data_IF_400673699405
#
_entry.id   IF_400673699405
#
_cell.length_a   1.000
_cell.length_b   1.000
_cell.length_c   1.000
_cell.angle_alpha   90.00
_cell.angle_beta   90.00
_cell.angle_gamma   90.00
#
_symmetry.space_group_name_H-M   'P 1'
#
loop_
_entity.id
_entity.type
_entity.pdbx_description
1 polymer ?
#
# COMPACT_ATOMS: atom_id res chain seq x y z
N UNK A 1 -23.39 -6.72 -12.18
CA UNK A 1 -23.74 -5.21 -12.78
C UNK A 1 -24.51 -5.04 -14.57
N UNK A 2 -25.34 -4.78 -14.64
CA UNK A 2 -25.99 -4.94 -16.26
C UNK A 2 -26.15 -3.12 -15.79
N UNK A 3 -25.50 -2.31 -16.21
CA UNK A 3 -26.02 -0.63 -16.52
C UNK A 3 -25.48 -0.21 -18.11
N UNK A 4 -26.49 -0.04 -18.66
CA UNK A 4 -26.42 0.79 -20.45
C UNK A 4 -25.37 2.24 -19.71
N UNK A 5 -24.36 2.77 -20.27
CA UNK A 5 -23.87 4.00 -20.24
C UNK A 5 -24.75 4.52 -21.16
N UNK A 6 -25.32 5.56 -20.48
CA UNK A 6 -26.11 6.69 -21.57
C UNK A 6 -24.95 7.65 -21.85
N UNK A 7 -24.55 7.87 -23.05
CA UNK A 7 -23.79 8.10 -23.93
C UNK A 7 -24.20 10.05 -24.16
N UNK A 8 -25.48 10.14 -23.82
CA UNK A 8 -25.97 11.37 -23.98
C UNK A 8 -25.81 12.08 -22.70
N UNK A 9 -25.96 11.54 -21.68
CA UNK A 9 -25.98 12.45 -20.32
C UNK A 9 -24.61 12.45 -19.59
N UNK A 10 -23.60 12.15 -20.53
CA UNK A 10 -22.10 12.03 -19.90
C UNK A 10 -21.60 13.05 -21.17
N UNK A 11 -20.29 14.32 -20.51
CA UNK A 11 -19.32 14.81 -21.51
C UNK A 11 -18.22 14.08 -21.54
N UNK A 12 -18.08 13.38 -22.41
CA UNK A 12 -16.76 12.76 -22.81
C UNK A 12 -15.69 14.09 -22.13
N UNK A 13 -14.67 13.71 -21.43
CA UNK A 13 -13.40 13.93 -21.05
C UNK A 13 -12.34 13.37 -21.50
N UNK A 14 -11.40 14.05 -22.32
CA UNK A 14 -9.88 13.39 -22.93
C UNK A 14 -9.23 13.61 -21.71
N UNK A 15 -8.76 12.13 -21.62
CA UNK A 15 -7.76 11.99 -20.12
C UNK A 15 -6.24 12.33 -21.11
N UNK A 16 -5.22 12.66 -20.31
CA UNK A 16 -3.96 12.61 -20.70
C UNK A 16 -3.18 11.37 -19.50
N UNK A 17 -2.86 9.99 -20.09
CA UNK A 17 -1.88 9.69 -19.28
C UNK A 17 -0.31 9.73 -19.34
N UNK A 18 0.04 10.18 -18.08
CA UNK A 18 1.77 10.52 -17.69
C UNK A 18 2.23 9.40 -17.43
N UNK A 19 3.50 9.80 -16.44
CA UNK A 19 4.27 8.38 -16.36
C UNK A 19 3.72 7.53 -15.31
N UNK A 20 4.21 6.10 -15.22
CA UNK A 20 3.93 5.74 -14.43
C UNK A 20 4.72 5.98 -12.88
N UNK A 21 3.78 5.38 -11.95
CA UNK A 21 3.84 5.18 -10.09
C UNK A 21 4.32 4.38 -9.82
N UNK A 22 5.19 4.32 -9.18
CA UNK A 22 5.23 2.64 -8.44
C UNK A 22 5.36 3.29 -6.73
N UNK A 23 4.28 2.65 -5.68
CA UNK A 23 4.42 2.85 -4.17
C UNK A 23 4.43 1.80 -3.57
N UNK A 24 4.83 1.44 -2.29
CA UNK A 24 4.35 0.58 -2.11
C UNK A 24 4.21 0.46 -0.52
N UNK A 25 3.15 -0.23 0.37
CA UNK A 25 2.88 0.31 1.89
C UNK A 25 1.27 0.94 1.44
N UNK A 26 0.53 -0.19 2.67
CA UNK A 26 -1.01 0.08 2.43
C UNK A 26 -1.42 1.42 2.79
N UNK A 27 -0.96 2.38 3.33
CA UNK A 27 -1.27 3.68 3.36
C UNK A 27 -1.39 4.91 1.52
N UNK A 28 -0.21 3.90 0.90
CA UNK A 28 0.17 5.08 -0.26
C UNK A 28 -0.63 4.16 -1.44
N UNK A 29 -1.12 2.68 -1.24
CA UNK A 29 -2.04 1.78 -1.74
C UNK A 29 -3.76 2.50 -1.69
N UNK A 30 -4.31 2.73 -0.35
CA UNK A 30 -5.07 3.05 -0.12
C UNK A 30 -5.24 4.88 -0.61
N UNK A 31 -4.14 6.02 -0.55
CA UNK A 31 -4.28 7.03 -1.06
C UNK A 31 -4.74 6.83 -2.78
N UNK A 32 -3.75 6.07 -3.52
CA UNK A 32 -4.10 5.38 -4.67
C UNK A 32 -4.88 5.52 -5.20
N UNK A 33 -5.94 4.20 -4.04
CA UNK A 33 -7.39 3.82 -4.55
C UNK A 33 -8.32 4.97 -4.30
N UNK A 34 -8.30 6.00 -3.57
CA UNK A 34 -9.10 6.78 -3.64
C UNK A 34 -9.29 8.00 -4.73
N UNK A 35 -8.35 7.52 -5.86
CA UNK A 35 -8.31 8.64 -7.15
C UNK A 35 -8.20 7.73 -8.10
N UNK A 36 -7.89 6.19 -8.41
CA UNK A 36 -8.15 4.95 -9.28
C UNK A 36 -8.14 3.58 -9.06
N UNK A 37 -8.87 2.92 -9.53
CA UNK A 37 -7.84 1.44 -9.81
C UNK A 37 -6.35 0.90 -9.79
N UNK A 38 -5.63 0.36 -9.19
CA UNK A 38 -4.31 0.34 -9.07
C UNK A 38 -4.08 -1.02 -9.43
N UNK A 39 -2.72 -1.30 -10.15
CA UNK A 39 -2.44 -2.72 -10.05
C UNK A 39 -1.14 -2.98 -8.89
N UNK A 40 -1.40 -4.09 -8.71
CA UNK A 40 -0.54 -4.75 -7.10
C UNK A 40 -0.20 -6.13 -7.52
N UNK A 41 0.88 -6.52 -6.92
CA UNK A 41 1.38 -7.71 -7.04
C UNK A 41 1.09 -8.53 -5.58
N UNK A 42 0.97 -10.12 -6.07
CA UNK A 42 0.34 -10.60 -4.71
C UNK A 42 1.05 -12.23 -4.98
N UNK A 43 0.91 -12.51 -3.69
CA UNK A 43 1.09 -13.96 -3.39
C UNK A 43 -0.13 -14.93 -3.41
N UNK A 44 -0.18 -15.27 -4.92
CA UNK A 44 -1.24 -15.96 -5.83
C UNK A 44 -1.04 -17.43 -5.97
N UNK A 45 0.12 -18.07 -6.07
CA UNK A 45 0.76 -19.27 -5.89
C UNK A 45 0.46 -20.69 -5.11
N UNK A 46 -0.55 -19.58 -4.15
CA UNK A 46 -1.07 -20.63 -3.13
C UNK A 46 -2.24 -21.54 -2.86
N UNK A 47 -2.39 -22.51 -1.75
CA UNK A 47 -4.13 -22.70 -1.97
C UNK A 47 -5.11 -21.84 -1.16
N UNK A 48 -4.77 -21.17 -0.34
CA UNK A 48 -5.92 -20.24 0.31
C UNK A 48 -6.08 -19.41 -1.16
N UNK A 49 -5.51 -18.87 -1.64
CA UNK A 49 -5.79 -18.41 -3.27
C UNK A 49 -6.61 -19.08 -4.13
N UNK A 50 -6.17 -20.47 -4.32
CA UNK A 50 -6.35 -20.93 -5.55
C UNK A 50 -7.83 -21.73 -5.18
N UNK A 51 -8.05 -21.85 -4.07
CA UNK A 51 -9.26 -22.34 -4.13
C UNK A 51 -10.47 -21.07 -2.87
N UNK A 52 -9.81 -19.90 -2.89
CA UNK A 52 -10.64 -18.89 -2.25
C UNK A 52 -12.23 -19.07 -3.10
N UNK A 53 -13.60 -18.88 -2.53
CA UNK A 53 -14.72 -18.73 -2.61
C UNK A 53 -15.53 -17.46 -2.37
N UNK A 54 -15.08 -17.03 -1.10
CA UNK A 54 -15.84 -15.86 -0.31
C UNK A 54 -15.02 -15.46 0.96
N UNK A 55 -15.63 -14.37 1.26
CA UNK A 55 -14.75 -14.04 2.96
C UNK A 55 -13.69 -12.73 2.37
N UNK A 56 -13.25 -12.51 3.70
CA UNK A 56 -11.73 -11.88 3.39
C UNK A 56 -10.74 -12.68 4.53
N UNK A 57 -9.89 -13.00 3.48
CA UNK A 57 -8.25 -13.66 3.63
C UNK A 57 -7.69 -13.13 4.45
N UNK A 58 -7.08 -13.59 5.60
CA UNK A 58 -6.63 -13.24 7.08
C UNK A 58 -5.07 -13.78 7.03
N UNK A 59 -4.95 -14.37 6.32
CA UNK A 59 -3.76 -15.18 6.45
C UNK A 59 -3.06 -16.10 5.07
N UNK A 60 -1.78 -15.94 4.09
CA UNK A 60 -1.03 -16.57 3.29
C UNK A 60 0.14 -17.39 3.84
N UNK A 61 0.54 -17.88 2.99
CA UNK A 61 1.67 -18.81 3.72
C UNK A 61 3.60 -18.18 3.75
N UNK A 62 3.16 -16.54 3.00
CA UNK A 62 4.51 -15.74 3.32
C UNK A 62 5.39 -16.32 2.45
N UNK A 63 4.89 -16.43 0.96
CA UNK A 63 6.03 -16.62 -0.10
C UNK A 63 6.05 -15.08 -1.02
N UNK A 64 7.06 -15.45 -1.99
CA UNK A 64 6.85 -14.25 -3.19
C UNK A 64 5.80 -14.07 -3.56
N UNK A 65 5.23 -12.78 -4.10
CA UNK A 65 4.23 -12.61 -5.04
C UNK A 65 4.85 -12.82 -6.53
N UNK A 66 3.63 -13.56 -6.87
CA UNK A 66 4.10 -14.45 -8.05
C UNK A 66 2.96 -13.69 -9.57
N UNK A 67 2.28 -12.77 -8.81
CA UNK A 67 1.00 -12.77 -9.91
C UNK A 67 0.20 -11.73 -9.70
N UNK A 68 -0.28 -11.04 -10.65
CA UNK A 68 -0.56 -9.02 -10.54
C UNK A 68 -2.16 -9.22 -11.09
N UNK A 69 -2.61 -8.39 -10.14
CA UNK A 69 -4.20 -8.19 -10.31
C UNK A 69 -4.53 -6.55 -9.81
N UNK A 70 -5.79 -6.41 -10.34
CA UNK A 70 -6.20 -4.92 -9.29
C UNK A 70 -7.11 -4.80 -8.64
N UNK A 71 -6.11 -3.77 -7.88
CA UNK A 71 -7.14 -3.21 -6.68
C UNK A 71 -8.12 -2.43 -7.38
N UNK A 72 -9.21 -2.52 -6.53
CA UNK A 72 -10.12 -1.87 -7.28
C UNK A 72 -11.07 -0.99 -6.41
N UNK A 73 -10.45 -1.18 -4.59
CA UNK A 73 -11.22 -0.44 -3.77
C UNK A 73 -11.21 -1.23 -2.30
N UNK A 74 -11.37 -0.06 -1.10
CA UNK A 74 -11.35 -1.03 -0.39
C UNK A 74 -12.54 -0.86 0.58
N UNK A 75 -12.66 -1.35 2.15
CA UNK A 75 -13.31 -1.04 2.87
C UNK A 75 -12.79 -0.92 4.49
N UNK A 76 -13.33 -0.45 5.45
CA UNK A 76 -12.88 -0.67 7.10
C UNK A 76 -11.91 -1.68 6.91
N UNK A 77 -12.12 -3.06 5.96
CA UNK A 77 -10.99 -4.40 6.89
C UNK A 77 -10.66 -5.06 5.91
N UNK A 78 -11.01 -4.53 4.77
CA UNK A 78 -10.91 -4.94 3.78
C UNK A 78 -10.06 -4.23 2.29
N UNK A 79 -8.97 -4.68 1.07
CA UNK A 79 -9.11 -4.37 0.16
C UNK A 79 -9.79 -5.40 -1.07
N UNK A 80 -10.78 -4.89 -1.81
CA UNK A 80 -11.12 -5.80 -3.05
C UNK A 80 -10.40 -5.73 -4.05
N UNK A 81 -10.33 -6.56 -4.60
CA UNK A 81 -9.32 -7.38 -5.76
C UNK A 81 -9.73 -7.95 -6.58
N UNK A 82 -9.65 -7.52 -8.25
CA UNK A 82 -10.15 -8.33 -9.20
C UNK A 82 -9.35 -9.01 -9.88
N UNK A 83 -9.51 -9.83 -10.13
CA UNK A 83 -8.71 -10.95 -10.57
C UNK A 83 -8.99 -11.18 -12.12
N UNK A 84 -7.85 -11.96 -12.81
CA UNK A 84 -8.39 -12.64 -14.14
C UNK A 84 -8.81 -13.60 -14.31
N UNK A 85 -9.15 -14.91 -13.41
CA UNK A 85 -9.73 -15.88 -13.55
C UNK A 85 -10.71 -16.73 -13.75
N UNK A 86 -11.90 -15.85 -14.68
CA UNK A 86 -12.95 -16.09 -15.02
C UNK A 86 -14.00 -15.54 -13.29
N UNK A 87 -15.03 -14.71 -14.02
CA UNK A 87 -16.49 -14.93 -12.25
C UNK A 87 -16.59 -15.90 -11.99
N UNK A 88 -16.41 -17.20 -12.29
CA UNK A 88 -16.62 -18.38 -11.29
C UNK A 88 -16.11 -18.52 -10.29
N UNK A 89 -14.43 -18.13 -10.59
CA UNK A 89 -13.63 -18.07 -9.16
C UNK A 89 -14.02 -16.87 -8.23
N UNK A 90 -13.67 -16.99 -7.31
CA UNK A 90 -14.05 -16.03 -5.63
C UNK A 90 -15.48 -15.50 -5.76
N UNK A 91 -15.90 -14.19 -5.44
CA UNK A 91 -16.60 -13.87 -5.53
C UNK A 91 -16.84 -12.62 -7.22
N UNK A 92 -17.61 -13.49 -7.77
CA UNK A 92 -17.65 -12.84 -8.92
C UNK A 92 -16.32 -12.41 -9.36
N UNK A 93 -15.14 -13.13 -10.03
CA UNK A 93 -13.90 -12.66 -9.98
C UNK A 93 -13.39 -12.17 -9.23
N UNK A 94 -13.62 -11.60 -8.07
CA UNK A 94 -12.81 -10.81 -7.20
C UNK A 94 -12.50 -11.78 -5.63
N UNK A 95 -11.47 -11.27 -5.07
CA UNK A 95 -11.01 -11.96 -3.64
C UNK A 95 -11.21 -10.39 -2.81
N UNK A 96 -11.54 -10.63 -1.50
CA UNK A 96 -10.90 -9.33 -0.14
C UNK A 96 -10.03 -10.01 0.58
N UNK A 97 -9.01 -8.88 1.02
CA UNK A 97 -7.78 -9.30 1.89
C UNK A 97 -8.09 -8.19 2.52
N UNK A 98 -7.25 -8.80 4.01
CA UNK A 98 -7.28 -8.05 5.13
C UNK A 98 -7.02 -6.81 5.23
N UNK A 99 -7.34 -5.65 4.91
CA UNK A 99 -6.61 -4.68 5.42
C UNK A 99 -6.22 -4.10 7.10
N UNK A 100 -5.30 -3.55 7.15
CA UNK A 100 -4.84 -2.77 7.90
C UNK A 100 -3.40 -4.13 8.98
N UNK A 101 -2.87 -4.40 8.05
CA UNK A 101 -1.65 -5.38 8.33
C UNK A 101 -0.23 -4.53 8.12
N UNK A 102 0.59 -4.99 8.50
CA UNK A 102 2.31 -4.38 8.84
C UNK A 102 2.39 -5.14 7.53
N UNK A 103 3.88 -4.38 7.37
CA UNK A 103 5.15 -4.59 5.84
C UNK A 103 4.54 -4.82 4.56
N UNK A 104 4.40 -5.44 3.99
CA UNK A 104 4.05 -5.89 2.24
C UNK A 104 2.36 -6.26 2.33
N UNK A 105 1.67 -6.03 3.69
CA UNK A 105 0.18 -6.59 3.49
C UNK A 105 -0.31 -7.61 3.23
N UNK A 106 -0.94 -7.97 3.32
CA UNK A 106 -2.06 -8.90 3.21
C UNK A 106 -1.56 -10.14 1.94
N UNK A 107 -1.16 -11.45 1.88
CA UNK A 107 -0.60 -11.52 0.76
C UNK A 107 -0.18 -10.89 0.10
N UNK A 108 1.01 -9.77 0.29
CA UNK A 108 1.84 -8.58 -0.01
C UNK A 108 1.59 -7.68 -1.25
N UNK A 109 -0.16 -7.61 -0.95
CA UNK A 109 -0.78 -6.65 -1.71
C UNK A 109 -0.21 -5.15 -1.77
N UNK A 110 0.71 -4.70 -1.24
CA UNK A 110 1.12 -3.82 -1.07
C UNK A 110 2.25 -3.39 -1.05
N UNK A 111 3.23 -4.89 -1.91
CA UNK A 111 4.86 -4.61 -2.14
C UNK A 111 5.07 -3.85 -3.01
N UNK A 112 4.22 -4.16 -4.62
CA UNK A 112 4.64 -3.02 -5.27
C UNK A 112 3.27 -2.87 -6.13
N UNK A 113 2.62 -1.38 -5.85
CA UNK A 113 1.82 -0.78 -5.93
C UNK A 113 1.93 0.09 -7.65
N UNK A 114 1.25 -0.16 -9.18
CA UNK A 114 1.39 0.70 -9.68
C UNK A 114 0.34 1.28 -10.75
N UNK A 115 0.33 1.97 -10.91
CA UNK A 115 -1.10 2.73 -11.83
C UNK A 115 0.04 3.77 -12.38
N UNK A 116 -0.75 4.54 -13.87
CA UNK A 116 -0.38 5.69 -14.40
C UNK A 116 -1.28 7.06 -13.89
N UNK A 117 -0.12 8.14 -14.01
CA UNK A 117 -0.31 9.44 -13.64
C UNK A 117 -1.78 9.73 -14.79
N UNK A 118 -2.82 10.06 -14.23
CA UNK A 118 -3.99 10.36 -14.59
C UNK A 118 -4.34 12.05 -14.74
N UNK A 119 -3.96 12.83 -15.93
CA UNK A 119 -4.41 13.88 -16.13
C UNK A 119 -5.86 14.29 -16.61
N UNK A 120 -6.36 15.58 -16.53
CA UNK A 120 -7.39 16.05 -17.20
C UNK A 120 -8.62 15.42 -16.65
N UNK A 121 -8.97 14.55 -15.54
CA UNK A 121 -10.00 14.29 -14.92
C UNK A 121 -10.20 15.47 -13.64
N UNK A 122 -11.86 15.35 -13.32
CA UNK A 122 -11.88 15.76 -12.56
C UNK A 122 -11.22 14.94 -11.08
N UNK A 123 -10.57 16.17 -10.18
CA UNK A 123 -9.94 15.60 -8.95
C UNK A 123 -10.78 15.02 -8.12
N UNK A 124 -10.68 14.18 -7.27
CA UNK A 124 -11.82 13.57 -6.37
C UNK A 124 -11.74 14.83 -5.44
N UNK A 125 -12.98 15.75 -5.67
CA UNK A 125 -13.11 16.83 -4.79
C UNK A 125 -13.37 16.70 -3.29
N UNK A 126 -13.76 15.50 -3.13
CA UNK A 126 -13.40 14.78 -1.77
C UNK A 126 -11.98 14.43 -1.74
N UNK A 127 -11.23 15.89 -0.73
CA UNK A 127 -10.33 15.77 0.07
C UNK A 127 -10.93 15.57 1.80
N UNK A 128 -10.40 14.53 1.95
CA UNK A 128 -10.84 13.92 3.21
C UNK A 128 -10.49 15.60 3.94
N UNK A 129 -11.50 16.35 4.96
CA UNK A 129 -10.81 16.92 5.77
C UNK A 129 -10.24 16.67 6.62
N UNK A 130 -9.20 17.58 6.72
CA UNK A 130 -8.36 17.23 7.61
C UNK A 130 -9.16 17.63 9.08
N UNK A 131 -9.01 16.21 9.83
CA UNK A 131 -9.37 16.27 10.65
C UNK A 131 -8.42 17.12 11.90
N UNK A 132 -9.05 18.34 12.47
CA UNK A 132 -8.53 19.27 13.59
C UNK A 132 -7.56 18.14 14.34
N UNK A 133 -6.17 18.93 14.80
CA UNK A 133 -5.43 18.41 15.41
C UNK A 133 -6.19 18.37 17.11
N UNK A 134 -6.40 17.44 17.77
CA UNK A 134 -6.53 17.39 18.75
C UNK A 134 -5.09 17.31 19.54
N UNK A 135 -4.78 18.26 20.52
CA UNK A 135 -3.34 18.81 21.35
C UNK A 135 -3.80 17.73 22.41
N UNK A 136 -2.84 16.50 22.62
CA UNK A 136 -2.18 15.73 23.69
C UNK A 136 -0.39 15.78 23.64
N UNK A 137 -0.16 15.47 24.71
CA UNK A 137 1.17 16.24 25.06
C UNK A 137 2.24 15.97 24.50
N UNK A 138 3.30 16.99 24.51
CA UNK A 138 4.85 16.37 24.13
C UNK A 138 5.29 15.02 25.21
N UNK A 139 6.34 14.47 24.85
CA UNK A 139 6.80 14.42 25.88
C UNK A 139 8.57 14.83 25.01
N UNK A 140 9.33 15.90 25.71
CA UNK A 140 10.81 16.24 25.66
C UNK A 140 11.58 14.69 26.01
N UNK A 141 12.04 13.97 24.96
CA UNK A 141 12.79 13.52 25.71
C UNK A 141 14.60 13.22 24.49
N UNK A 142 15.70 12.73 24.94
CA UNK A 142 16.74 12.80 24.84
C UNK A 142 16.92 11.65 23.62
N UNK A 143 17.92 12.08 22.92
CA UNK A 143 18.61 11.13 21.74
C UNK A 143 19.44 9.56 22.38
N UNK A 144 18.39 8.73 22.38
CA UNK A 144 19.26 7.08 22.78
C UNK A 144 20.74 7.14 22.57
N UNK A 145 21.04 7.04 23.94
CA UNK A 145 22.67 6.23 23.78
C UNK A 145 23.18 5.33 23.54
N UNK A 146 22.55 5.09 22.41
CA UNK A 146 23.19 4.08 21.28
C UNK A 146 23.23 4.60 20.37
N UNK A 147 23.26 5.83 19.74
CA UNK A 147 23.66 6.17 18.77
C UNK A 147 25.14 6.86 18.57
N UNK A 148 26.00 6.13 19.52
CA UNK A 148 27.57 6.55 19.22
C UNK A 148 28.10 8.25 18.63
N UNK A 149 28.67 7.54 17.20
CA UNK A 149 28.98 9.21 16.50
C UNK A 149 28.72 9.07 15.46
N UNK A 150 27.30 8.27 15.55
CA UNK A 150 26.48 8.58 13.77
C UNK A 150 25.99 9.43 13.92
N UNK A 151 25.54 9.77 12.66
CA UNK A 151 25.06 11.26 12.28
C UNK A 151 23.45 11.38 10.95
N UNK A 152 23.19 9.24 11.20
CA UNK A 152 22.74 8.96 10.46
C UNK A 152 21.98 7.75 10.82
N UNK A 153 21.70 6.44 9.75
CA UNK A 153 20.97 5.23 10.73
C UNK A 153 22.64 4.64 11.42
N UNK A 154 22.11 4.28 12.04
CA UNK A 154 22.75 3.27 13.19
C UNK A 154 22.17 1.71 13.26
N UNK A 155 23.15 0.67 12.62
CA UNK A 155 22.60 -0.40 13.16
C UNK A 155 23.68 -1.20 14.19
N UNK A 156 23.12 -1.27 15.65
CA UNK A 156 23.66 -1.65 16.85
C UNK A 156 24.31 -2.92 16.73
N UNK A 157 23.19 -4.07 16.18
CA UNK A 157 24.16 -5.44 16.07
C UNK A 157 25.39 -5.91 14.87
N UNK A 158 25.46 -4.50 14.67
CA UNK A 158 26.78 -4.48 13.67
C UNK A 158 27.78 -3.47 13.82
N UNK A 159 27.07 -2.26 15.06
CA UNK A 159 27.85 -1.65 15.99
C UNK A 159 28.93 -0.69 14.29
N UNK A 160 27.91 -0.68 13.37
CA UNK A 160 28.18 0.73 12.33
C UNK A 160 27.45 1.65 11.93
N UNK A 161 27.63 2.66 11.28
CA UNK A 161 26.46 3.35 10.49
C UNK A 161 26.49 3.24 9.31
N UNK A 162 24.88 3.20 9.00
CA UNK A 162 25.02 3.00 7.65
C UNK A 162 25.17 4.29 6.82
N UNK A 163 25.28 3.98 5.21
CA UNK A 163 25.90 4.74 3.97
C UNK A 163 24.84 6.31 4.24
N UNK A 164 25.03 7.21 4.43
CA UNK A 164 23.89 8.61 3.88
C UNK A 164 23.10 8.76 3.29
N UNK A 165 22.91 7.71 2.37
CA UNK A 165 21.79 7.32 1.31
C UNK A 165 20.93 6.81 1.83
N UNK A 166 20.74 5.77 3.29
CA UNK A 166 19.90 5.79 3.69
C UNK A 166 19.00 6.66 4.57
N UNK A 167 18.48 7.04 4.09
CA UNK A 167 17.28 8.25 5.14
C UNK A 167 16.85 7.68 5.83
N UNK A 168 15.92 8.90 6.64
CA UNK A 168 14.97 8.21 8.31
C UNK A 168 14.31 7.37 7.92
N UNK A 169 13.62 7.49 6.72
CA UNK A 169 12.64 6.62 6.35
C UNK A 169 13.02 4.99 6.27
N UNK A 170 14.24 5.12 5.33
CA UNK A 170 15.47 3.49 4.91
C UNK A 170 15.42 3.18 6.60
N UNK A 171 16.02 4.06 7.52
CA UNK A 171 15.76 3.38 8.58
C UNK A 171 15.09 2.91 9.96
N UNK A 172 14.11 3.81 9.63
CA UNK A 172 12.67 3.21 9.88
C UNK A 172 12.10 2.09 9.42
N UNK A 173 12.47 1.78 8.16
CA UNK A 173 11.94 0.43 7.50
C UNK A 173 12.76 -0.53 8.00
N UNK A 174 13.98 -0.67 8.24
CA UNK A 174 15.00 -1.68 8.61
C UNK A 174 14.94 -1.82 10.00
N UNK A 175 14.15 -0.80 11.22
CA UNK A 175 14.00 -1.08 12.79
C UNK A 175 13.25 -2.39 12.95
N UNK A 176 12.74 -2.77 12.42
CA UNK A 176 11.78 -4.06 12.95
C UNK A 176 12.41 -5.23 12.57
N UNK A 177 13.33 -4.96 11.76
CA UNK A 177 13.98 -5.98 11.42
C UNK A 177 15.22 -6.06 11.58
N UNK A 178 16.32 -5.01 11.42
CA UNK A 178 17.67 -4.75 12.23
C UNK A 178 17.86 -4.21 13.55
N UNK A 179 16.77 -3.84 13.50
CA UNK A 179 16.97 -3.04 15.35
C UNK A 179 17.54 -1.66 14.51
N UNK A 180 17.47 -1.11 13.54
CA UNK A 180 18.16 0.00 13.27
C UNK A 180 17.96 1.44 13.82
N UNK A 181 18.29 2.19 14.30
CA UNK A 181 18.34 3.63 15.07
C UNK A 181 17.92 4.68 14.32
N UNK A 182 17.56 5.70 14.08
CA UNK A 182 18.12 7.14 13.38
C UNK A 182 18.58 8.24 14.24
N UNK A 183 19.77 8.22 14.34
CA UNK A 183 20.76 9.01 15.02
C UNK A 183 21.13 10.75 13.97
N UNK A 184 20.15 10.91 13.16
CA UNK A 184 20.46 12.45 12.61
C UNK A 184 19.13 13.14 13.58
N UNK A 185 19.70 14.68 13.55
CA UNK A 185 19.43 15.75 14.14
C UNK A 185 18.16 16.22 13.33
#
# INVERSE_FOLDING_TARGET
MTGTCDSNSCTKRQLSIGATVRVTGEAALDTALNTQPVSVLVEAGNAVWQNYRSGVVTQCPGAYSDHAVVAVGYDGTSYKLRNSWSTSWGEAGHIRLKRGVSGLGMCNVAEDVVFPQIGGGPNPTVSPTPTKPTTSPSPTSAQPDVCANCSGCYYPAGDQCLPAEYTKADCDYYQADFGTVWCGI
#
